data_IF_273468399981
#
_entry.id   IF_273468399981
#
_cell.length_a   1.000
_cell.length_b   1.000
_cell.length_c   1.000
_cell.angle_alpha   90.00
_cell.angle_beta   90.00
_cell.angle_gamma   90.00
#
_symmetry.space_group_name_H-M   'P 1'
#
loop_
_entity.id
_entity.type
_entity.pdbx_description
1 polymer ?
#
# COMPACT_ATOMS: atom_id res chain seq x y z
N UNK A 1 -10.83 14.82 8.65
CA UNK A 1 -11.37 13.69 7.99
C UNK A 1 -9.82 12.76 7.28
N UNK A 2 -9.88 11.79 8.43
CA UNK A 2 -8.69 10.74 7.80
C UNK A 2 -9.38 9.71 7.59
N UNK A 3 -8.52 9.69 6.15
CA UNK A 3 -8.83 8.44 5.21
C UNK A 3 -8.09 7.28 5.16
N UNK A 4 -8.36 6.36 5.58
CA UNK A 4 -7.84 4.77 5.79
C UNK A 4 -7.62 4.10 4.51
N UNK A 5 -6.87 3.73 3.80
CA UNK A 5 -6.76 2.58 2.59
C UNK A 5 -5.88 1.41 2.78
N UNK A 6 -6.42 0.22 2.95
CA UNK A 6 -5.58 -0.59 2.85
C UNK A 6 -5.95 -1.95 2.19
N UNK A 7 -4.77 -2.23 0.99
CA UNK A 7 -4.88 -3.17 0.32
C UNK A 7 -4.55 -4.78 0.78
N UNK A 8 -5.06 -5.63 0.34
CA UNK A 8 -4.44 -7.00 0.42
C UNK A 8 -4.04 -7.61 -0.89
N UNK A 9 -2.94 -8.01 -0.34
CA UNK A 9 -2.45 -8.59 -1.61
C UNK A 9 -2.32 -10.17 -1.65
N UNK A 10 -2.85 -11.04 -2.14
CA UNK A 10 -2.97 -12.07 -2.37
C UNK A 10 -2.08 -12.87 -3.42
N UNK A 11 -1.18 -13.95 -3.31
CA UNK A 11 -0.95 -14.47 -4.57
C UNK A 11 -1.24 -15.33 -5.18
N UNK A 12 -0.96 -15.70 -6.00
CA UNK A 12 -1.16 -16.98 -7.07
C UNK A 12 0.16 -17.29 -7.40
N UNK A 13 1.00 -18.75 -7.30
CA UNK A 13 1.87 -19.58 -7.91
C UNK A 13 2.75 -18.66 -9.13
N UNK A 14 3.67 -18.49 -8.95
CA UNK A 14 4.92 -18.31 -9.57
C UNK A 14 6.25 -19.13 -8.71
N UNK A 15 6.65 -19.53 -9.41
CA UNK A 15 8.22 -20.39 -9.31
C UNK A 15 9.25 -19.13 -9.06
N UNK A 16 10.22 -19.23 -7.43
CA UNK A 16 10.93 -18.22 -7.15
C UNK A 16 11.92 -18.12 -7.93
N UNK A 17 12.29 -16.87 -8.35
CA UNK A 17 13.48 -17.13 -9.45
C UNK A 17 14.60 -16.36 -8.06
N UNK A 18 15.79 -16.97 -8.32
CA UNK A 18 16.75 -17.12 -7.08
C UNK A 18 17.28 -15.21 -7.23
N UNK A 19 17.12 -14.69 -7.06
CA UNK A 19 17.50 -13.24 -7.41
C UNK A 19 18.60 -12.93 -6.05
N UNK A 20 20.08 -12.69 -6.27
CA UNK A 20 20.58 -12.25 -5.00
C UNK A 20 20.17 -10.86 -4.46
N UNK A 21 20.42 -11.55 -2.70
CA UNK A 21 19.80 -10.68 -1.81
C UNK A 21 20.59 -9.26 -2.05
N UNK A 22 19.61 -8.21 -2.16
CA UNK A 22 20.14 -6.80 -2.65
C UNK A 22 20.35 -6.48 -0.72
N UNK A 23 21.39 -5.60 -0.74
CA UNK A 23 22.14 -5.25 0.66
C UNK A 23 20.82 -3.93 1.08
N UNK A 24 20.10 -4.51 1.91
CA UNK A 24 18.67 -4.36 2.13
C UNK A 24 18.38 -3.40 2.79
N UNK A 25 19.34 -2.55 3.80
CA UNK A 25 19.64 -1.25 5.26
C UNK A 25 20.10 -0.29 4.16
N UNK A 26 20.86 -0.23 3.01
CA UNK A 26 21.57 1.07 2.46
C UNK A 26 20.23 1.73 1.18
N UNK A 27 19.64 0.86 0.67
CA UNK A 27 18.44 1.62 -0.20
C UNK A 27 17.26 1.74 0.68
N UNK A 28 16.56 1.10 1.57
CA UNK A 28 15.80 1.54 2.40
C UNK A 28 15.86 3.00 2.68
N UNK A 29 17.04 3.16 3.65
CA UNK A 29 17.25 4.12 4.29
C UNK A 29 17.09 5.50 3.16
N UNK A 30 17.71 5.36 1.77
CA UNK A 30 18.08 6.38 0.75
C UNK A 30 16.90 6.37 0.24
N UNK A 31 15.93 5.79 0.29
CA UNK A 31 14.20 5.77 -0.47
C UNK A 31 13.62 6.60 0.67
N UNK A 32 13.86 6.42 1.78
CA UNK A 32 13.15 6.90 3.04
C UNK A 32 13.70 8.34 3.10
N UNK A 33 14.85 8.53 2.90
CA UNK A 33 15.66 9.95 2.69
C UNK A 33 14.93 10.84 1.42
N UNK A 34 14.15 10.52 1.26
CA UNK A 34 13.82 11.15 -0.33
C UNK A 34 12.33 11.61 -0.03
N UNK A 35 11.65 10.95 0.65
CA UNK A 35 10.24 11.32 0.95
C UNK A 35 10.17 12.63 1.58
N UNK A 36 8.96 13.17 1.69
CA UNK A 36 8.61 14.48 2.39
C UNK A 36 8.46 14.10 3.81
N UNK A 37 8.71 15.06 4.84
CA UNK A 37 8.56 14.72 6.36
C UNK A 37 7.67 14.39 6.67
N UNK A 38 6.56 15.08 5.94
CA UNK A 38 5.08 14.64 6.68
C UNK A 38 4.79 13.04 6.40
N UNK A 39 5.26 12.43 4.86
CA UNK A 39 5.72 11.09 4.57
C UNK A 39 5.76 10.42 5.21
N UNK A 40 6.95 10.93 6.08
CA UNK A 40 7.81 9.72 6.68
C UNK A 40 7.25 9.63 8.21
N UNK A 41 6.31 10.73 8.59
CA UNK A 41 5.48 10.61 10.27
C UNK A 41 4.45 9.58 9.57
N UNK A 42 3.21 9.22 8.42
CA UNK A 42 2.33 9.12 8.37
C UNK A 42 2.25 7.78 8.14
N UNK A 43 3.60 6.91 7.57
CA UNK A 43 3.79 5.45 7.55
C UNK A 43 3.86 5.07 9.36
N UNK A 44 3.91 5.92 10.29
CA UNK A 44 3.60 5.28 11.35
C UNK A 44 2.29 5.02 12.42
N UNK A 45 1.85 4.01 12.66
CA UNK A 45 0.67 4.31 13.65
C UNK A 45 -0.53 4.08 12.77
N UNK A 46 -1.10 3.37 11.45
CA UNK A 46 -2.06 3.36 10.77
C UNK A 46 -3.21 2.38 11.38
N UNK A 47 -2.53 1.70 12.00
CA UNK A 47 -3.27 0.58 12.72
C UNK A 47 -4.05 1.44 13.76
N UNK A 48 -3.53 2.11 14.88
CA UNK A 48 -4.68 3.73 15.51
C UNK A 48 -5.10 3.62 15.36
N UNK A 49 -5.34 4.31 14.00
CA UNK A 49 -6.31 5.14 13.10
C UNK A 49 -6.94 4.66 12.35
N UNK A 50 -6.99 3.40 12.07
CA UNK A 50 -7.89 2.57 11.26
C UNK A 50 -8.56 1.85 12.44
N UNK A 51 -8.43 1.45 13.39
CA UNK A 51 -9.18 1.17 14.36
C UNK A 51 -10.48 1.96 15.24
N UNK A 52 -9.53 3.16 15.33
CA UNK A 52 -10.61 4.48 15.52
C UNK A 52 -11.48 4.04 14.89
N UNK A 53 -11.24 4.36 13.49
CA UNK A 53 -12.59 4.56 12.19
C UNK A 53 -13.37 3.39 12.61
N UNK A 54 -12.63 2.85 12.33
CA UNK A 54 -14.06 1.05 12.47
C UNK A 54 -14.85 1.11 13.71
N UNK A 55 -14.32 1.69 14.72
CA UNK A 55 -15.17 1.74 16.18
C UNK A 55 -16.43 2.44 15.64
N UNK A 56 -16.20 3.53 15.22
CA UNK A 56 -16.99 4.81 14.91
C UNK A 56 -17.85 4.52 13.81
N UNK A 57 -17.54 4.01 12.70
CA UNK A 57 -18.41 3.14 11.77
C UNK A 57 -19.37 2.01 11.72
N UNK A 58 -18.98 1.20 13.18
CA UNK A 58 -19.59 0.14 13.74
C UNK A 58 -20.79 0.63 14.66
N UNK A 59 -20.69 1.66 15.43
CA UNK A 59 -21.31 2.24 16.01
C UNK A 59 -22.04 3.64 15.81
N UNK A 60 -22.38 4.00 14.43
CA UNK A 60 -22.61 5.27 14.05
C UNK A 60 -23.30 4.74 12.55
N UNK A 61 -23.03 3.33 11.69
CA UNK A 61 -23.22 3.47 10.33
C UNK A 61 -24.55 2.32 10.54
N UNK A 62 -25.62 2.93 9.64
CA UNK A 62 -26.78 2.13 9.27
C UNK A 62 -26.51 1.26 8.15
N UNK A 63 -25.42 1.25 7.16
CA UNK A 63 -25.23 0.82 6.13
C UNK A 63 -24.45 -0.78 6.39
N UNK A 64 -25.38 -1.80 6.09
CA UNK A 64 -25.03 -3.57 6.11
C UNK A 64 -23.89 -3.54 5.15
N UNK A 65 -22.97 -3.06 4.09
CA UNK A 65 -22.18 -3.46 3.75
C UNK A 65 -21.10 -3.21 4.15
N UNK A 66 -21.17 -1.50 5.03
CA UNK A 66 -20.00 -1.43 5.59
C UNK A 66 -19.70 -2.57 7.03
N UNK A 67 -21.14 -2.55 7.72
CA UNK A 67 -20.49 -2.98 9.06
C UNK A 67 -20.11 -4.94 8.72
N UNK A 68 -21.02 -5.66 6.91
CA UNK A 68 -20.54 -6.57 6.85
C UNK A 68 -18.76 -6.47 6.73
N UNK A 69 -18.43 -5.49 6.19
CA UNK A 69 -16.85 -5.45 5.99
C UNK A 69 -16.05 -4.84 6.91
N UNK A 70 -16.48 -4.58 8.11
CA UNK A 70 -15.61 -4.76 9.18
C UNK A 70 -14.79 -5.68 10.17
N UNK A 71 -15.33 -7.15 10.07
CA UNK A 71 -14.52 -8.04 10.79
C UNK A 71 -13.47 -8.63 9.67
N UNK A 72 -13.36 -7.80 8.57
CA UNK A 72 -12.61 -8.62 7.33
C UNK A 72 -10.93 -7.70 7.46
N UNK A 73 -11.50 -6.56 7.71
CA UNK A 73 -10.36 -5.20 8.26
C UNK A 73 -9.53 -5.53 9.75
N UNK A 74 -10.35 -5.96 10.60
CA UNK A 74 -9.92 -6.18 12.09
C UNK A 74 -9.50 -7.82 11.92
N UNK A 75 -9.68 -8.80 11.35
CA UNK A 75 -8.99 -9.93 10.91
C UNK A 75 -7.35 -9.47 10.57
N UNK A 76 -7.40 -8.76 9.60
CA UNK A 76 -6.40 -8.22 8.74
C UNK A 76 -4.97 -7.58 9.82
N UNK A 77 -6.21 -6.86 10.55
CA UNK A 77 -5.19 -5.87 11.66
C UNK A 77 -4.89 -6.96 12.96
N UNK A 78 -5.08 -7.71 13.33
CA UNK A 78 -4.83 -9.28 14.21
C UNK A 78 -3.82 -9.86 13.67
N UNK A 79 -3.48 -10.29 12.14
CA UNK A 79 -3.04 -10.95 11.06
C UNK A 79 -1.21 -10.33 12.01
N UNK A 80 -1.13 -11.93 12.41
CA UNK A 80 0.45 -12.15 13.29
C UNK A 80 1.67 -11.44 11.39
N UNK A 81 2.64 -11.03 11.95
CA UNK A 81 3.49 -10.96 10.99
C UNK A 81 4.66 -11.58 10.88
N UNK A 82 5.14 -12.47 9.63
CA UNK A 82 5.82 -13.09 9.36
C UNK A 82 7.29 -12.59 9.20
N UNK A 83 8.53 -13.10 9.45
CA UNK A 83 9.79 -12.79 8.78
C UNK A 83 9.35 -13.13 7.13
N UNK A 84 9.71 -11.95 6.08
CA UNK A 84 10.30 -12.66 4.96
C UNK A 84 10.98 -11.48 4.26
N UNK A 85 11.27 -12.09 2.84
CA UNK A 85 12.60 -11.10 1.91
C UNK A 85 11.57 -10.43 0.78
N UNK A 86 12.18 -9.29 0.47
CA UNK A 86 11.65 -8.47 -0.43
C UNK A 86 11.23 -9.52 -2.15
N UNK A 87 12.56 -10.32 -2.03
CA UNK A 87 12.40 -11.15 -3.40
C UNK A 87 11.09 -12.28 -3.25
N UNK A 88 10.86 -12.15 -2.12
CA UNK A 88 9.45 -12.82 -2.24
C UNK A 88 8.36 -12.76 -3.20
N UNK A 89 8.29 -11.65 -2.52
CA UNK A 89 7.41 -10.41 -3.81
C UNK A 89 7.39 -10.52 -4.98
N UNK A 90 8.77 -11.11 -5.64
CA UNK A 90 8.73 -11.02 -7.18
C UNK A 90 7.93 -11.84 -8.04
N UNK A 91 7.32 -11.40 -8.65
CA UNK A 91 5.83 -11.90 -9.42
C UNK A 91 4.88 -11.21 -9.68
N UNK A 92 3.82 -12.34 -10.46
CA UNK A 92 2.39 -11.98 -10.34
C UNK A 92 1.25 -11.77 -9.57
N UNK A 93 0.56 -11.09 -8.99
CA UNK A 93 -0.28 -11.18 -7.85
C UNK A 93 -1.61 -10.96 -8.26
N UNK A 94 -2.64 -11.14 -7.29
CA UNK A 94 -3.77 -10.54 -7.01
C UNK A 94 -3.90 -9.75 -5.88
N UNK A 95 -4.35 -8.50 -6.25
CA UNK A 95 -4.18 -7.57 -4.82
C UNK A 95 -6.02 -7.04 -4.75
N UNK A 96 -6.60 -6.95 -4.03
CA UNK A 96 -7.95 -6.09 -3.85
C UNK A 96 -7.21 -4.69 -2.63
N UNK A 97 -8.36 -3.79 -2.78
CA UNK A 97 -8.68 -2.40 -2.03
C UNK A 97 -9.50 -3.05 -0.86
N UNK A 98 -8.77 -2.63 0.38
CA UNK A 98 -10.08 -2.30 1.39
C UNK A 98 -9.93 -0.65 1.60
N UNK A 99 -11.07 -0.37 1.73
CA UNK A 99 -10.93 1.54 1.87
C UNK A 99 -12.21 1.37 3.10
N UNK A 100 -11.48 2.36 4.26
CA UNK A 100 -12.51 2.59 5.02
C UNK A 100 -12.59 3.86 5.47
N UNK A 101 -13.43 4.75 5.59
CA UNK A 101 -13.39 6.22 5.52
C UNK A 101 -14.54 6.59 6.05
N UNK A 102 -14.84 7.79 6.52
CA UNK A 102 -15.99 8.45 7.46
C UNK A 102 -17.49 8.22 6.91
N UNK A 103 -17.51 7.76 5.28
CA UNK A 103 -18.57 7.07 4.48
C UNK A 103 -18.74 6.13 5.06
N UNK A 104 -17.98 4.93 5.34
CA UNK A 104 -18.31 3.20 5.47
C UNK A 104 -16.90 2.50 4.80
N UNK A 105 -17.02 1.36 5.04
CA UNK A 105 -16.04 0.53 4.64
C UNK A 105 -16.22 -0.28 3.58
N UNK A 106 -15.47 -0.75 2.50
CA UNK A 106 -15.11 -1.19 1.03
C UNK A 106 -14.56 -1.84 0.57
N UNK A 107 -14.68 -3.23 0.75
CA UNK A 107 -13.89 -4.38 -0.10
C UNK A 107 -13.92 -4.27 -1.75
N UNK A 108 -13.24 -4.64 -2.10
CA UNK A 108 -13.06 -3.92 -3.88
C UNK A 108 -12.76 -5.82 -4.19
N UNK A 109 -12.94 -6.09 -5.71
CA UNK A 109 -12.55 -7.16 -5.99
C UNK A 109 -11.37 -7.33 -6.42
N UNK A 110 -10.52 -8.32 -6.80
CA UNK A 110 -9.56 -8.86 -6.93
C UNK A 110 -8.86 -8.56 -8.77
N UNK A 111 -7.82 -7.28 -8.70
CA UNK A 111 -7.21 -7.19 -10.01
C UNK A 111 -5.58 -7.64 -9.81
N UNK A 112 -5.09 -7.87 -10.92
CA UNK A 112 -3.55 -8.39 -10.98
C UNK A 112 -2.75 -7.04 -10.64
N UNK A 113 -1.90 -7.35 -10.34
CA UNK A 113 -0.42 -6.72 -10.18
C UNK A 113 0.77 -7.44 -10.52
N UNK A 114 1.70 -6.61 -10.51
CA UNK A 114 3.21 -6.89 -10.82
C UNK A 114 3.77 -6.77 -10.20
N UNK A 115 4.70 -7.35 -9.28
CA UNK A 115 6.64 -6.79 -8.37
C UNK A 115 7.21 -7.56 -9.26
N UNK A 116 8.26 -6.55 -9.75
CA UNK A 116 9.49 -7.04 -10.55
C UNK A 116 10.60 -6.38 -10.50
N UNK A 117 11.81 -6.83 -10.05
CA UNK A 117 13.19 -5.91 -10.46
C UNK A 117 13.37 -5.04 -11.85
N UNK A 118 14.05 -4.70 -11.66
CA UNK A 118 14.38 -2.92 -12.62
C UNK A 118 15.37 -2.44 -11.83
N UNK A 119 16.67 -2.87 -12.29
CA UNK A 119 18.27 -2.77 -12.08
C UNK A 119 18.41 -2.50 -10.61
N UNK A 120 18.20 -1.87 -9.67
CA UNK A 120 18.98 -2.17 -8.10
C UNK A 120 17.72 -2.00 -7.35
N UNK A 121 16.22 -1.48 -8.05
CA UNK A 121 15.13 -1.50 -7.38
C UNK A 121 14.08 -2.72 -7.84
N UNK A 122 13.34 -2.70 -6.39
CA UNK A 122 12.11 -3.71 -6.49
C UNK A 122 10.84 -2.76 -6.76
N UNK A 123 10.02 -2.90 -8.06
CA UNK A 123 8.75 -1.95 -8.41
C UNK A 123 8.04 -2.93 -8.24
N UNK A 124 6.82 -2.10 -8.00
CA UNK A 124 5.23 -2.18 -7.52
C UNK A 124 4.38 -1.73 -8.76
N UNK A 125 3.57 -2.11 -9.46
CA UNK A 125 2.73 -1.84 -10.50
C UNK A 125 1.13 -2.72 -10.28
N UNK A 126 0.21 -1.96 -9.94
CA UNK A 126 -0.94 -2.37 -10.23
C UNK A 126 -1.32 -1.42 -11.36
N UNK A 127 -1.26 -1.82 -12.44
CA UNK A 127 -1.55 -0.90 -14.02
C UNK A 127 -3.37 -1.27 -14.19
N UNK A 128 -3.43 -2.15 -13.21
CA UNK A 128 -5.52 -2.49 -13.45
C UNK A 128 -6.37 -1.57 -12.55
N UNK A 129 -7.95 -1.74 -12.96
CA UNK A 129 -8.59 -1.33 -13.00
C UNK A 129 -8.49 0.55 -12.60
N UNK A 130 -9.83 1.21 -12.31
CA UNK A 130 -9.96 2.58 -11.78
C UNK A 130 -8.71 3.27 -11.98
N UNK A 131 -8.32 3.12 -10.23
CA UNK A 131 -7.49 3.36 -9.41
C UNK A 131 -6.08 2.34 -9.72
N UNK A 132 -4.75 3.17 -9.35
CA UNK A 132 -3.62 2.19 -10.24
C UNK A 132 -2.16 2.83 -9.45
N UNK A 133 -1.60 1.58 -8.73
CA UNK A 133 -0.69 2.43 -8.02
C UNK A 133 0.93 2.02 -8.85
N UNK A 134 1.82 2.71 -8.59
CA UNK A 134 3.47 2.50 -8.93
C UNK A 134 3.86 2.96 -8.23
N UNK A 135 5.22 2.33 -8.11
CA UNK A 135 6.56 3.15 -7.22
C UNK A 135 7.44 1.65 -6.66
N UNK A 136 8.13 2.09 -5.81
CA UNK A 136 9.62 1.84 -5.38
C UNK A 136 8.86 1.07 -4.37
N UNK A 137 10.04 -0.17 -4.02
CA UNK A 137 9.77 -0.78 -2.79
C UNK A 137 11.45 -0.94 -2.00
N UNK A 138 10.87 -1.41 -0.82
CA UNK A 138 12.66 -1.43 -0.41
C UNK A 138 12.31 -2.58 0.97
N UNK A 139 13.08 -3.03 1.36
CA UNK A 139 13.23 -3.67 2.49
C UNK A 139 13.62 -3.09 3.68
N UNK A 140 12.83 -2.54 4.85
CA UNK A 140 13.10 -1.91 5.88
C UNK A 140 13.69 -2.53 6.83
N UNK A 141 13.20 -3.56 7.23
CA UNK A 141 13.39 -4.97 8.14
C UNK A 141 13.39 -6.06 7.94
N UNK A 142 13.31 -6.89 8.91
CA UNK A 142 13.37 -8.47 9.32
C UNK A 142 11.56 -9.03 8.55
N UNK A 143 10.38 -7.71 8.92
CA UNK A 143 8.77 -8.36 8.89
C UNK A 143 8.48 -7.30 7.93
N UNK A 144 9.16 -5.97 7.40
CA UNK A 144 8.22 -4.66 7.04
C UNK A 144 8.65 -4.85 5.56
N UNK A 145 8.59 -4.43 4.44
CA UNK A 145 8.87 -3.94 3.11
C UNK A 145 8.39 -2.05 3.13
N UNK A 146 8.69 -1.64 2.91
CA UNK A 146 8.41 0.19 2.46
C UNK A 146 7.98 -0.09 0.89
N UNK A 147 6.84 0.60 0.48
CA UNK A 147 6.52 1.28 -0.95
C UNK A 147 6.46 3.16 -0.29
N UNK A 148 7.18 3.60 -1.50
CA UNK A 148 7.16 5.01 -2.10
C UNK A 148 6.14 4.88 -3.19
N UNK A 149 5.45 5.46 -3.45
CA UNK A 149 4.68 5.37 -5.24
C UNK A 149 3.64 6.63 -5.59
N UNK A 150 3.14 6.44 -5.91
CA UNK A 150 2.10 7.32 -6.44
C UNK A 150 0.85 6.93 -7.16
N UNK A 151 -0.47 6.79 -6.67
CA UNK A 151 -1.77 6.76 -7.29
C UNK A 151 -2.11 7.27 -8.50
N UNK A 152 -2.76 6.65 -10.03
CA UNK A 152 -2.93 7.48 -10.51
C UNK A 152 -4.14 6.77 -11.74
N UNK A 153 -4.76 7.46 -12.35
CA UNK A 153 -6.13 6.98 -12.93
C UNK A 153 -5.91 5.87 -13.98
N UNK A 154 -6.68 5.43 -14.37
CA UNK A 154 -6.55 4.29 -15.54
C UNK A 154 -6.62 5.23 -16.69
N UNK A 155 -7.18 6.49 -17.11
CA UNK A 155 -6.82 7.66 -18.36
C UNK A 155 -5.76 7.89 -18.17
N UNK A 156 -4.69 8.01 -17.10
CA UNK A 156 -3.22 8.53 -17.18
C UNK A 156 -1.89 7.87 -17.19
N UNK A 157 -1.04 8.48 -17.41
CA UNK A 157 0.02 7.80 -17.42
C UNK A 157 0.52 7.32 -16.36
N UNK A 158 1.67 6.40 -15.91
CA UNK A 158 1.84 5.57 -14.83
C UNK A 158 2.46 6.93 -14.21
N UNK A 159 2.63 7.30 -12.65
CA UNK A 159 3.67 8.04 -11.80
C UNK A 159 4.01 7.23 -10.41
N UNK A 160 5.43 8.11 -10.50
CA UNK A 160 6.23 7.60 -9.83
C UNK A 160 5.80 8.58 -7.93
N UNK A 161 6.38 8.48 -7.14
CA UNK A 161 6.53 9.24 -5.68
C UNK A 161 7.02 10.67 -6.61
N UNK A 162 6.22 12.07 -6.35
CA UNK A 162 7.06 12.77 -6.96
C UNK A 162 8.16 13.35 -6.80
N UNK A 163 8.63 13.48 -5.13
CA UNK A 163 10.19 13.55 -5.50
C UNK A 163 10.92 12.94 -5.95
N UNK A 164 10.52 11.53 -6.43
CA UNK A 164 11.55 11.27 -7.32
C UNK A 164 11.29 11.11 -8.65
N UNK A 165 10.80 12.31 -9.04
CA UNK A 165 10.27 12.68 -10.97
C UNK A 165 11.53 13.57 -10.84
N UNK A 166 11.60 13.53 -12.21
CA UNK A 166 12.31 15.02 -12.86
C UNK A 166 11.91 16.12 -12.98
N UNK A 167 12.20 17.10 -12.42
CA UNK A 167 11.22 19.26 -12.91
C UNK A 167 10.82 19.13 -11.43
N UNK A 168 10.15 20.36 -11.88
CA UNK A 168 9.11 21.21 -10.91
C UNK A 168 8.37 20.39 -10.58
N UNK A 169 8.09 20.22 -9.25
CA UNK A 169 6.95 18.94 -8.16
C UNK A 169 5.64 20.32 -8.06
N UNK A 170 4.36 19.80 -8.75
CA UNK A 170 3.54 20.69 -8.16
C UNK A 170 2.63 20.12 -6.88
N UNK A 171 1.75 20.80 -6.68
CA UNK A 171 0.92 20.73 -5.35
C UNK A 171 -0.11 19.30 -5.63
N UNK A 172 -0.48 19.76 -6.60
CA UNK A 172 -1.32 18.12 -7.34
C UNK A 172 -0.27 16.86 -7.73
N UNK A 173 0.25 16.69 -7.78
CA UNK A 173 1.38 16.04 -7.87
C UNK A 173 1.32 15.12 -6.55
N UNK A 174 1.64 16.28 -5.68
CA UNK A 174 1.68 15.84 -4.52
C UNK A 174 0.51 14.91 -3.94
N UNK A 175 -0.48 15.42 -3.96
CA UNK A 175 -1.74 15.22 -3.93
C UNK A 175 -1.71 13.42 -4.21
N UNK A 176 -1.27 12.99 -4.96
CA UNK A 176 -1.46 11.37 -5.31
C UNK A 176 0.11 10.39 -5.09
N UNK A 177 0.67 11.07 -4.25
CA UNK A 177 2.09 10.27 -3.43
C UNK A 177 1.16 9.55 -2.48
N UNK A 178 1.69 8.11 -2.85
CA UNK A 178 1.41 7.32 -1.83
C UNK A 178 2.71 6.62 -0.85
N UNK A 179 2.50 6.55 0.19
CA UNK A 179 3.52 5.32 1.03
C UNK A 179 2.89 4.49 1.68
N UNK A 180 3.43 3.18 1.94
CA UNK A 180 3.14 1.97 2.55
C UNK A 180 3.66 1.21 2.86
N UNK A 181 3.77 0.25 4.27
CA UNK A 181 3.90 -0.47 5.15
C UNK A 181 3.39 -1.88 4.07
N UNK A 182 4.32 -2.99 3.62
CA UNK A 182 3.82 -4.25 3.02
C UNK A 182 4.43 -5.70 4.41
N UNK A 183 3.55 -6.26 5.26
CA UNK A 183 3.61 -7.30 5.34
C UNK A 183 3.52 -8.89 5.11
N UNK A 184 3.96 -9.65 5.89
CA UNK A 184 3.58 -11.18 5.45
C UNK A 184 2.76 -11.28 6.05
N UNK A 185 1.69 -11.62 6.04
CA UNK A 185 0.23 -12.32 6.74
C UNK A 185 -0.12 -13.94 6.80
N UNK A 186 0.83 -14.37 5.85
CA UNK A 186 0.27 -15.61 5.73
C UNK A 186 1.61 -16.29 4.57
N UNK A 187 1.66 -17.71 4.09
CA UNK A 187 2.23 -18.53 3.23
C UNK A 187 2.35 -17.74 1.67
N UNK A 188 1.30 -17.07 1.28
CA UNK A 188 1.36 -16.39 -0.22
C UNK A 188 0.29 -15.57 0.19
N UNK A 189 0.47 -14.65 1.28
CA UNK A 189 -0.49 -13.79 1.69
C UNK A 189 0.08 -12.37 2.44
N UNK A 190 0.02 -11.50 1.97
CA UNK A 190 0.94 -10.06 2.34
C UNK A 190 -0.29 -8.84 2.02
N UNK A 191 -0.38 -8.21 3.23
CA UNK A 191 -1.34 -6.70 3.62
C UNK A 191 0.02 -5.34 3.32
N UNK A 192 -0.41 -5.02 2.15
CA UNK A 192 -0.14 -3.55 1.71
C UNK A 192 -0.76 -2.19 2.73
N UNK A 193 -0.52 -2.53 3.49
CA UNK A 193 -1.23 -0.87 4.69
C UNK A 193 -0.58 0.68 4.33
N UNK A 194 -1.44 1.49 3.23
CA UNK A 194 -1.27 2.73 2.84
C UNK A 194 -1.27 3.54 4.07
N UNK A 195 -0.75 4.89 4.20
CA UNK A 195 -0.64 5.80 5.59
C UNK A 195 -1.98 6.55 4.93
N UNK A 196 -2.27 7.14 6.02
CA UNK A 196 -3.47 7.49 5.95
C UNK A 196 -3.82 9.31 5.34
N UNK A 197 -4.07 9.42 4.58
CA UNK A 197 -4.82 10.62 4.06
C UNK A 197 -5.68 11.12 3.83
N UNK A 198 -5.54 12.71 4.02
CA UNK A 198 -6.96 13.58 4.69
C UNK A 198 -7.63 13.86 3.23
N UNK A 199 -7.09 13.96 1.86
CA UNK A 199 -7.98 14.38 0.74
C UNK A 199 -8.02 13.25 -0.23
N UNK A 200 -7.23 12.33 0.21
CA UNK A 200 -6.55 11.59 -1.73
C UNK A 200 -8.04 10.97 -2.21
N UNK A 201 -9.33 10.65 -1.57
CA UNK A 201 -10.56 10.20 -2.07
C UNK A 201 -11.56 11.37 -1.90
N UNK A 202 -11.42 12.89 -1.65
CA UNK A 202 -12.76 13.95 -1.49
C UNK A 202 -13.30 14.33 -2.92
N UNK A 203 -13.00 13.85 -4.34
CA UNK A 203 -13.36 14.09 -5.35
C UNK A 203 -13.62 12.83 -6.04
N UNK A 204 -15.03 12.06 -5.96
CA UNK A 204 -15.92 12.24 -7.05
C UNK A 204 -17.43 12.66 -6.83
#
# INVERSE_FOLDING_TARGET
>A
MTRLTIILIAAMLGTPAFGQALETGGYAKTLFAQLYPEDQSLAEGWETGLQGLLDELEDSSDDSETLDSIPEFQQLMDAEHAPFSIAELEGSWRMRSLQATDYGAFIYQYFPARIYPEGQAMFFDKNSGSQRHRGLMAQLDAETVFFAGALYYGYEGPRLYSAMTAGEVTEEQRDFDAVAEIYKIGENHFLMAFAPTENRFSSL
#
